data_IF_966170266645
#
_entry.id   IF_966170266645
#
_cell.length_a   1.000
_cell.length_b   1.000
_cell.length_c   1.000
_cell.angle_alpha   90.00
_cell.angle_beta   90.00
_cell.angle_gamma   90.00
#
_symmetry.space_group_name_H-M   'P 1'
#
loop_
_entity.id
_entity.type
_entity.pdbx_description
1 polymer ?
#
# COMPACT_ATOMS: atom_id res chain seq x y z
N UNK A 1 -12.38 -23.77 -1.21
CA UNK A 1 -12.20 -23.31 -0.63
C UNK A 1 -12.05 -23.31 -0.43
N UNK A 2 -12.21 -22.56 -0.35
CA UNK A 2 -11.89 -22.27 0.23
C UNK A 2 -11.19 -22.50 0.95
N UNK A 3 -11.12 -21.95 0.44
CA UNK A 3 -10.81 -22.02 1.22
C UNK A 3 -10.36 -21.77 1.73
N UNK A 4 -10.22 -21.19 0.89
CA UNK A 4 -9.24 -20.96 1.66
C UNK A 4 -9.12 -21.11 2.10
N UNK A 5 -8.33 -20.21 1.96
CA UNK A 5 -7.48 -19.92 3.20
C UNK A 5 -7.98 -19.66 4.42
N UNK A 6 -9.04 -19.24 4.42
CA UNK A 6 -9.14 -19.18 5.03
C UNK A 6 -9.08 -18.85 7.01
N UNK A 7 -9.08 -17.67 7.40
CA UNK A 7 -8.51 -17.75 8.76
C UNK A 7 -9.56 -18.92 9.89
N UNK A 8 -8.34 -19.94 10.11
CA UNK A 8 -9.78 -20.97 11.21
C UNK A 8 -10.02 -20.48 12.51
N UNK A 9 -9.04 -19.45 12.95
CA UNK A 9 -9.09 -19.31 14.60
C UNK A 9 -10.14 -18.01 14.56
N UNK A 10 -10.61 -17.50 13.15
CA UNK A 10 -11.07 -16.29 13.39
C UNK A 10 -10.78 -14.68 13.23
N UNK A 11 -9.24 -14.69 12.90
CA UNK A 11 -8.19 -13.42 12.90
C UNK A 11 -8.35 -13.38 11.84
N UNK A 12 -8.50 -11.94 11.04
CA UNK A 12 -7.95 -11.73 9.56
C UNK A 12 -6.46 -11.38 9.63
N UNK A 13 -6.82 -11.93 8.44
CA UNK A 13 -5.03 -12.39 7.74
C UNK A 13 -5.19 -11.67 6.24
N UNK A 14 -4.16 -10.96 6.41
CA UNK A 14 -3.65 -10.32 4.64
C UNK A 14 -2.88 -11.53 3.79
N UNK A 15 -2.78 -12.73 4.39
CA UNK A 15 -2.33 -14.10 3.60
C UNK A 15 -1.47 -13.55 2.47
N UNK A 16 -1.63 -14.59 1.54
CA UNK A 16 -0.33 -14.37 -0.12
C UNK A 16 -1.65 -13.26 -0.65
N UNK A 17 -0.72 -12.05 -1.25
CA UNK A 17 -1.73 -11.72 -2.15
C UNK A 17 -0.74 -11.12 -2.99
N UNK A 18 -1.12 -10.75 -4.44
CA UNK A 18 -0.63 -11.05 -5.71
C UNK A 18 -1.27 -9.30 -5.72
N UNK A 19 0.11 -8.53 -6.37
CA UNK A 19 0.03 -7.33 -6.53
C UNK A 19 -0.67 -7.07 -8.32
N UNK A 20 -1.77 -6.60 -8.49
CA UNK A 20 -2.48 -6.55 -9.26
C UNK A 20 -2.56 -4.43 -10.07
N UNK A 21 -3.13 -4.46 -10.68
CA UNK A 21 -2.96 -2.78 -11.45
C UNK A 21 -4.54 -2.04 -10.66
N UNK A 22 -5.32 -3.34 -9.69
CA UNK A 22 -6.45 -3.00 -9.50
C UNK A 22 -5.69 -2.51 -7.49
N UNK A 23 -5.21 -3.55 -7.38
CA UNK A 23 -4.51 -2.68 -5.77
C UNK A 23 -2.65 -2.16 -5.68
N UNK A 24 -2.46 -1.52 -6.46
CA UNK A 24 -1.52 -0.43 -7.23
C UNK A 24 -1.59 0.63 -7.25
N UNK A 25 -1.07 1.38 -6.88
CA UNK A 25 -0.78 2.99 -7.17
C UNK A 25 0.31 3.48 -7.77
N UNK A 26 0.71 3.93 -8.73
CA UNK A 26 2.04 3.97 -9.30
C UNK A 26 2.42 5.60 -8.90
N UNK A 27 3.16 6.53 -8.37
CA UNK A 27 3.30 7.60 -8.26
C UNK A 27 4.77 8.06 -8.76
N UNK A 28 5.13 7.24 -9.49
CA UNK A 28 6.74 7.27 -10.17
C UNK A 28 6.69 8.45 -11.07
N UNK A 29 7.53 9.84 -11.08
CA UNK A 29 7.02 10.69 -12.15
C UNK A 29 6.43 11.52 -11.46
N UNK A 30 5.29 11.74 -11.04
CA UNK A 30 4.46 12.64 -10.07
C UNK A 30 5.35 13.51 -9.49
N UNK A 31 4.58 14.62 -9.47
CA UNK A 31 5.39 15.87 -8.15
C UNK A 31 4.60 15.66 -7.09
N UNK A 32 5.35 15.99 -6.13
CA UNK A 32 4.68 15.59 -4.56
C UNK A 32 3.30 15.78 -4.17
N UNK A 33 2.81 16.77 -4.72
CA UNK A 33 1.40 17.25 -4.16
C UNK A 33 0.50 16.56 -5.02
N UNK A 34 0.90 16.07 -6.62
CA UNK A 34 0.12 15.19 -7.24
C UNK A 34 0.47 13.16 -6.33
N UNK A 35 1.33 13.23 -5.94
CA UNK A 35 1.22 12.05 -5.21
C UNK A 35 0.88 11.63 -3.68
N UNK A 36 0.85 12.53 -3.20
CA UNK A 36 -0.02 12.63 -1.87
C UNK A 36 -1.58 12.94 -2.17
N UNK A 37 -1.88 13.83 -2.83
CA UNK A 37 -3.63 13.35 -3.42
C UNK A 37 -3.93 11.74 -3.75
N UNK A 38 -2.71 11.54 -4.59
CA UNK A 38 -3.66 10.45 -5.47
C UNK A 38 -3.37 9.14 -4.72
N UNK A 39 -2.31 9.20 -3.85
CA UNK A 39 -2.10 8.10 -2.80
C UNK A 39 -3.13 8.16 -1.73
N UNK A 40 -3.61 9.33 -1.05
CA UNK A 40 -4.94 9.25 -0.47
C UNK A 40 -6.03 8.83 -0.98
N UNK A 41 -6.33 9.68 -2.06
CA UNK A 41 -7.25 8.71 -3.19
C UNK A 41 -7.68 7.40 -3.12
N UNK A 42 -6.50 6.90 -3.44
CA UNK A 42 -6.17 5.54 -3.53
C UNK A 42 -6.46 4.71 -1.76
N UNK A 43 -5.96 4.96 -1.02
CA UNK A 43 -6.33 4.25 0.29
C UNK A 43 -7.88 4.72 0.56
N UNK A 44 -8.82 5.67 0.13
CA UNK A 44 -9.97 6.10 0.82
C UNK A 44 -10.89 5.22 -0.26
N UNK A 45 -9.74 4.45 -1.44
CA UNK A 45 -10.98 3.98 -2.30
C UNK A 45 -10.93 2.57 -1.58
N UNK A 46 -9.89 2.05 -1.25
CA UNK A 46 -9.76 0.76 -0.54
C UNK A 46 -10.99 -0.04 -0.05
N UNK A 47 -11.16 -1.19 0.33
CA UNK A 47 -11.86 -1.98 1.05
C UNK A 47 -11.17 -2.02 2.43
N UNK A 48 -11.79 -2.45 3.56
CA UNK A 48 -11.47 -2.81 4.59
C UNK A 48 -10.49 -3.70 4.27
N UNK A 49 -9.26 -3.98 5.17
CA UNK A 49 -8.47 -5.33 5.05
C UNK A 49 -7.78 -5.72 3.62
N UNK A 50 -7.94 -4.90 2.51
CA UNK A 50 -7.56 -4.39 1.64
C UNK A 50 -5.35 -4.56 1.51
N UNK A 51 -4.99 -4.68 0.88
CA UNK A 51 -3.54 -4.38 0.65
C UNK A 51 -3.42 -3.72 -0.51
N UNK A 52 -3.05 -2.43 -0.33
CA UNK A 52 -2.37 -1.80 -1.45
C UNK A 52 -0.96 -1.31 -1.64
N UNK A 53 -0.44 -1.89 -2.79
CA UNK A 53 0.80 -1.56 -3.28
C UNK A 53 1.23 0.16 -3.42
N UNK A 54 1.96 0.68 -3.26
CA UNK A 54 2.52 1.95 -3.80
C UNK A 54 3.65 2.00 -4.25
N UNK A 55 3.64 2.01 -5.47
CA UNK A 55 5.16 2.09 -6.20
C UNK A 55 5.83 3.70 -6.46
N UNK A 56 6.56 4.22 -5.21
CA UNK A 56 6.84 5.41 -5.48
C UNK A 56 8.50 5.42 -6.17
N UNK A 57 9.04 4.49 -6.72
CA UNK A 57 10.28 4.45 -7.60
C UNK A 57 11.35 4.29 -6.67
N UNK A 58 12.60 4.24 -6.53
CA UNK A 58 13.73 4.26 -6.27
C UNK A 58 14.95 5.80 -6.09
N UNK A 59 14.03 6.48 -6.66
CA UNK A 59 14.78 7.76 -6.93
C UNK A 59 15.47 8.52 -6.06
N UNK A 60 15.21 9.72 -6.02
CA UNK A 60 15.88 11.05 -4.95
C UNK A 60 15.46 10.68 -3.27
N UNK A 61 14.06 10.16 -3.61
CA UNK A 61 13.24 9.76 -2.42
C UNK A 61 12.09 10.72 -1.82
N UNK A 62 12.04 12.09 -2.99
CA UNK A 62 10.60 12.80 -2.33
C UNK A 62 9.39 12.46 -2.47
N UNK A 63 9.47 11.26 -3.37
CA UNK A 63 7.98 10.88 -3.74
C UNK A 63 7.97 9.89 -2.63
N UNK A 64 8.80 9.29 -2.08
CA UNK A 64 9.03 7.99 -1.38
C UNK A 64 9.11 8.61 -0.10
N UNK A 65 9.18 9.94 0.28
CA UNK A 65 8.98 10.58 1.44
C UNK A 65 7.19 10.98 1.99
N UNK A 66 7.42 11.35 0.85
CA UNK A 66 5.80 11.78 0.56
C UNK A 66 4.73 10.48 1.08
N UNK A 67 5.02 9.62 0.46
CA UNK A 67 4.19 8.67 0.49
C UNK A 67 4.37 8.09 2.16
N UNK A 68 5.63 7.64 2.57
CA UNK A 68 5.66 7.26 3.93
C UNK A 68 4.75 8.52 4.80
N UNK A 69 4.99 9.47 4.38
CA UNK A 69 4.13 10.75 5.35
C UNK A 69 2.78 10.60 5.14
N UNK A 70 2.12 9.91 4.25
CA UNK A 70 1.20 9.93 3.97
C UNK A 70 0.37 8.68 4.68
N UNK A 71 1.27 7.88 5.10
CA UNK A 71 0.61 6.55 5.01
C UNK A 71 0.71 6.17 6.72
N UNK A 72 1.99 7.24 7.29
CA UNK A 72 2.01 6.81 8.88
C UNK A 72 0.63 8.20 9.10
N UNK A 73 0.05 8.69 8.45
CA UNK A 73 -0.68 10.26 9.06
C UNK A 73 -2.03 9.63 8.67
N UNK A 74 -2.42 8.48 8.13
CA UNK A 74 -3.89 8.47 7.13
C UNK A 74 -4.35 7.39 8.63
N UNK A 75 -5.28 7.40 8.83
CA UNK A 75 -5.85 6.89 9.53
C UNK A 75 -6.90 5.72 9.39
N UNK A 76 -6.86 4.84 7.88
CA UNK A 76 -7.42 3.78 7.66
C UNK A 76 -5.97 3.33 7.18
N UNK A 77 -4.65 3.66 7.58
CA UNK A 77 -3.62 2.43 7.39
C UNK A 77 -3.18 1.99 8.88
N UNK A 78 -3.20 0.78 8.79
CA UNK A 78 -2.58 0.05 10.08
C UNK A 78 -1.60 -0.12 10.28
N UNK A 79 -0.71 -0.23 8.71
CA UNK A 79 0.66 -1.10 9.02
C UNK A 79 0.92 -0.39 7.72
N UNK A 80 2.76 -0.32 7.51
CA UNK A 80 3.28 -0.16 5.81
C UNK A 80 4.27 -0.70 6.26
N UNK A 81 4.97 -1.34 5.48
CA UNK A 81 6.45 -1.91 5.11
C UNK A 81 6.68 -1.99 3.75
N UNK A 82 8.13 -2.07 3.51
CA UNK A 82 8.57 -1.98 2.22
C UNK A 82 8.14 -3.58 1.26
N UNK A 83 7.92 -3.78 0.11
CA UNK A 83 7.12 -4.49 -0.06
C UNK A 83 8.21 -6.46 -0.45
N UNK A 84 10.01 -5.61 -0.62
CA UNK A 84 10.78 -6.89 0.19
C UNK A 84 11.72 -6.08 0.11
N UNK A 85 12.91 -6.67 1.21
CA UNK A 85 14.10 -5.95 1.31
C UNK A 85 15.19 -5.88 0.31
N UNK A 86 14.42 -6.23 -0.88
CA UNK A 86 15.54 -5.87 -2.41
C UNK A 86 14.52 -4.97 -2.81
N UNK A 87 13.22 -4.41 -3.09
CA UNK A 87 12.42 -3.39 -3.95
C UNK A 87 11.84 -2.43 -3.08
N UNK A 88 12.98 -1.22 -2.69
CA UNK A 88 13.06 -0.27 -1.59
C UNK A 88 12.19 0.74 -3.20
N UNK A 89 11.73 0.45 -3.76
CA UNK A 89 10.40 1.22 -5.02
C UNK A 89 9.03 1.04 -4.47
N UNK A 90 8.84 0.21 -3.75
CA UNK A 90 7.51 -0.15 -3.20
C UNK A 90 7.44 -0.71 -1.81
N UNK A 91 6.27 0.08 -1.79
CA UNK A 91 6.14 0.00 -0.05
C UNK A 91 4.43 -0.50 0.00
N UNK A 92 4.03 -1.73 1.00
CA UNK A 92 2.85 -2.46 0.89
C UNK A 92 1.97 -1.63 2.06
N UNK A 93 1.19 -1.09 1.64
CA UNK A 93 0.32 -0.87 3.07
C UNK A 93 -1.01 -1.57 3.47
N UNK A 94 -1.41 -1.85 4.37
CA UNK A 94 -2.38 -2.81 5.32
C UNK A 94 -3.57 -1.55 5.15
N UNK A 95 -4.49 -1.85 4.94
CA UNK A 95 -5.58 -1.10 5.12
C UNK A 95 -6.73 -1.63 5.98
N UNK A 96 -7.40 -1.11 7.05
CA UNK A 96 -8.24 -1.21 7.99
C UNK A 96 -9.51 -0.74 7.77
#
# INVERSE_FOLDING_TARGET
>A
MVEANQSQDGSVSFGPVVQTFKNTVDLRGKRVSEASYELRMAIDACRPYQVLFVVHGMGTGAVKDCAIDVLRNHPRVAKFEDESPLNYGCTVAYIQ
#
